data_IF_789444284248
#
_entry.id   IF_789444284248
#
_cell.length_a   1.000
_cell.length_b   1.000
_cell.length_c   1.000
_cell.angle_alpha   90.00
_cell.angle_beta   90.00
_cell.angle_gamma   90.00
#
_symmetry.space_group_name_H-M   'P 1'
#
loop_
_entity.id
_entity.type
_entity.pdbx_description
1 polymer ?
#
# COMPACT_ATOMS: atom_id res chain seq x y z
N UNK A 1 -38.68 17.76 58.80
CA UNK A 1 -38.79 19.06 58.11
C UNK A 1 -37.91 20.09 57.65
N UNK A 2 -37.82 19.25 56.36
CA UNK A 2 -37.97 20.27 55.21
C UNK A 2 -36.71 21.34 55.07
N UNK A 3 -36.02 20.88 53.85
CA UNK A 3 -34.81 21.81 53.39
C UNK A 3 -34.63 21.15 51.95
N UNK A 4 -35.19 21.45 51.37
CA UNK A 4 -34.70 20.76 50.09
C UNK A 4 -35.27 21.81 49.15
N UNK A 5 -35.32 22.99 48.84
CA UNK A 5 -35.80 23.93 47.41
C UNK A 5 -34.72 25.28 46.95
N UNK A 6 -33.48 25.68 47.70
CA UNK A 6 -32.76 26.17 47.20
C UNK A 6 -31.92 26.10 45.85
N UNK A 7 -31.45 25.19 45.41
CA UNK A 7 -30.39 24.70 44.58
C UNK A 7 -31.09 24.67 43.28
N UNK A 8 -32.36 25.08 43.04
CA UNK A 8 -32.60 25.18 41.50
C UNK A 8 -32.78 26.68 40.71
N UNK A 9 -31.85 27.98 41.51
CA UNK A 9 -32.41 29.12 41.08
C UNK A 9 -31.03 29.47 40.10
N UNK A 10 -29.99 29.20 40.77
CA UNK A 10 -28.40 29.50 40.09
C UNK A 10 -28.37 29.19 38.48
N UNK A 11 -29.13 28.33 37.48
CA UNK A 11 -28.78 27.67 35.88
C UNK A 11 -29.22 28.67 34.85
N UNK A 12 -29.95 29.78 35.53
CA UNK A 12 -30.99 30.51 34.20
C UNK A 12 -30.16 31.60 33.86
N UNK A 13 -29.31 32.27 34.91
CA UNK A 13 -28.26 33.56 34.68
C UNK A 13 -27.41 33.44 33.44
N UNK A 14 -26.91 31.95 33.24
CA UNK A 14 -25.88 32.18 32.28
C UNK A 14 -26.17 32.69 30.61
N UNK A 15 -25.44 34.00 30.23
CA UNK A 15 -25.87 34.57 29.12
C UNK A 15 -25.54 33.19 28.33
N UNK A 16 -26.59 33.21 27.56
CA UNK A 16 -26.33 32.15 26.29
C UNK A 16 -25.47 33.16 24.46
N UNK A 17 -24.65 32.77 24.91
CA UNK A 17 -23.52 33.28 24.15
C UNK A 17 -24.06 32.80 22.97
N UNK A 18 -24.00 34.36 21.90
CA UNK A 18 -24.85 34.08 20.57
C UNK A 18 -23.97 33.15 19.55
N UNK A 19 -24.41 32.47 18.61
CA UNK A 19 -23.99 31.86 17.42
C UNK A 19 -22.75 32.78 16.88
N UNK A 20 -22.66 34.07 16.93
CA UNK A 20 -21.67 34.96 16.47
C UNK A 20 -20.65 35.02 17.60
N UNK A 21 -20.56 34.92 18.42
CA UNK A 21 -19.37 35.03 19.68
C UNK A 21 -19.05 33.65 19.80
N UNK A 22 -19.78 32.67 19.55
CA UNK A 22 -19.35 31.30 19.25
C UNK A 22 -18.37 31.07 18.23
N UNK A 23 -18.75 31.49 17.08
CA UNK A 23 -17.97 31.51 16.02
C UNK A 23 -16.95 32.54 16.13
N UNK A 24 -16.48 33.56 16.74
CA UNK A 24 -15.49 34.24 17.07
C UNK A 24 -14.45 33.26 17.70
N UNK A 25 -15.11 32.33 18.93
CA UNK A 25 -13.98 32.05 20.06
C UNK A 25 -13.61 31.23 19.10
N UNK A 26 -14.09 29.98 18.34
CA UNK A 26 -13.59 29.23 17.27
C UNK A 26 -12.44 29.91 16.25
N UNK A 27 -13.23 31.01 15.83
CA UNK A 27 -11.97 31.68 14.82
C UNK A 27 -10.81 31.80 15.70
N UNK A 28 -10.87 32.41 16.90
CA UNK A 28 -9.79 32.76 17.42
C UNK A 28 -8.91 31.46 18.07
N UNK A 29 -9.38 30.27 18.50
CA UNK A 29 -8.72 29.63 18.54
C UNK A 29 -8.14 28.05 17.48
N UNK A 30 -8.56 28.34 16.20
CA UNK A 30 -7.85 28.07 14.94
C UNK A 30 -6.48 29.12 14.96
N UNK A 31 -5.93 30.32 15.06
CA UNK A 31 -4.98 30.99 15.01
C UNK A 31 -3.75 31.32 15.98
N UNK A 32 -3.78 30.24 16.79
CA UNK A 32 -3.01 29.71 18.10
C UNK A 32 -1.98 29.05 17.81
N UNK A 33 -2.58 27.95 16.85
CA UNK A 33 -1.55 26.81 16.02
C UNK A 33 -0.40 27.15 15.20
N UNK A 34 0.50 28.43 15.45
CA UNK A 34 1.09 28.86 14.26
C UNK A 34 2.14 28.13 13.70
N UNK A 35 1.70 27.06 12.97
CA UNK A 35 2.72 26.48 11.75
C UNK A 35 1.83 27.30 10.88
N UNK A 36 2.31 28.27 10.01
CA UNK A 36 2.17 28.43 8.78
C UNK A 36 2.22 27.67 7.86
N UNK A 37 1.12 27.25 7.22
CA UNK A 37 1.27 25.83 6.14
C UNK A 37 1.81 26.45 5.09
N UNK A 38 2.99 26.01 4.35
CA UNK A 38 3.42 26.61 3.07
C UNK A 38 2.44 26.78 1.95
N UNK A 39 2.33 27.71 1.94
CA UNK A 39 2.08 28.05 0.16
C UNK A 39 2.21 28.43 -1.02
N UNK A 40 1.97 27.76 -1.94
CA UNK A 40 2.93 27.96 -3.19
C UNK A 40 3.62 26.98 -3.66
N UNK A 41 4.78 26.90 -4.61
CA UNK A 41 5.62 26.07 -4.68
C UNK A 41 6.57 25.40 -3.47
N UNK A 42 6.78 25.66 -2.80
CA UNK A 42 7.29 25.23 -1.43
C UNK A 42 6.44 24.06 -0.58
N UNK A 43 4.81 24.55 -0.34
CA UNK A 43 3.98 23.86 -0.12
C UNK A 43 3.18 22.36 -0.79
N UNK A 44 3.92 22.27 -2.86
CA UNK A 44 3.36 21.41 -3.22
C UNK A 44 4.15 20.63 -2.90
N UNK A 45 5.91 20.94 -3.13
CA UNK A 45 6.94 20.14 -2.86
C UNK A 45 7.49 19.24 -2.00
N UNK A 46 6.53 20.07 -0.66
CA UNK A 46 6.49 19.16 0.75
C UNK A 46 5.14 18.55 0.41
N UNK A 47 4.51 18.23 0.16
CA UNK A 47 2.94 17.10 -0.19
C UNK A 47 3.46 16.35 -1.25
N UNK A 48 4.66 16.86 -2.27
CA UNK A 48 4.84 15.94 -3.15
C UNK A 48 5.56 14.83 -2.12
N UNK A 49 7.19 15.66 -1.82
CA UNK A 49 7.59 14.96 -0.69
C UNK A 49 7.22 13.55 0.41
N UNK A 50 5.82 14.17 0.67
CA UNK A 50 5.31 13.23 2.02
C UNK A 50 4.54 12.00 0.99
N UNK A 51 4.09 12.44 -0.37
CA UNK A 51 3.23 11.45 -1.06
C UNK A 51 4.47 10.49 -1.43
N UNK A 52 5.95 10.74 -2.25
CA UNK A 52 6.43 10.07 -2.66
C UNK A 52 6.90 9.16 -1.10
N UNK A 53 7.07 9.22 0.09
CA UNK A 53 7.89 9.08 1.12
C UNK A 53 6.69 7.70 1.68
N UNK A 54 5.54 8.24 1.62
CA UNK A 54 4.54 7.72 1.72
C UNK A 54 4.24 6.21 1.13
N UNK A 55 4.51 6.48 -0.30
CA UNK A 55 4.56 5.40 -1.30
C UNK A 55 5.67 4.21 -0.98
N UNK A 56 6.59 4.97 -0.56
CA UNK A 56 7.71 4.12 -0.51
C UNK A 56 7.87 3.17 0.82
N UNK A 57 6.82 3.37 1.69
CA UNK A 57 6.79 3.12 3.36
C UNK A 57 5.66 1.74 2.85
N UNK A 58 4.74 2.24 1.89
CA UNK A 58 3.75 1.51 1.61
C UNK A 58 4.34 0.26 0.66
N UNK A 59 5.18 1.09 -0.09
CA UNK A 59 5.85 -0.40 -0.58
C UNK A 59 6.74 -1.43 -0.17
N UNK A 60 7.56 -0.76 0.51
CA UNK A 60 8.48 -1.39 1.53
C UNK A 60 7.18 -2.53 2.50
N UNK A 61 6.27 -2.17 2.84
CA UNK A 61 5.18 -2.61 3.71
C UNK A 61 4.07 -3.86 2.37
N UNK A 62 4.63 -4.06 1.69
CA UNK A 62 3.78 -4.74 0.53
C UNK A 62 4.73 -5.70 0.32
N UNK A 63 6.18 -5.06 0.42
CA UNK A 63 7.56 -6.28 0.28
C UNK A 63 7.34 -6.95 1.27
N UNK A 64 8.00 -6.34 2.39
CA UNK A 64 8.38 -6.56 3.46
C UNK A 64 7.51 -8.17 3.97
N UNK A 65 6.19 -7.84 3.57
CA UNK A 65 4.91 -8.82 4.60
C UNK A 65 4.76 -9.65 4.43
N UNK A 66 5.93 -10.82 3.29
CA UNK A 66 5.35 -12.09 2.80
C UNK A 66 6.68 -12.93 2.51
N UNK A 67 7.52 -12.88 3.46
CA UNK A 67 8.31 -13.90 3.38
C UNK A 67 9.31 -13.91 4.91
N UNK A 68 9.40 -15.24 5.16
CA UNK A 68 10.42 -15.79 6.51
C UNK A 68 12.13 -14.97 5.56
N UNK A 69 11.80 -14.36 5.11
CA UNK A 69 13.38 -13.79 4.42
C UNK A 69 14.12 -12.26 5.69
N UNK A 70 14.33 -12.65 6.35
CA UNK A 70 15.42 -11.42 7.10
C UNK A 70 15.68 -10.20 6.31
N UNK A 71 16.08 -9.09 6.79
CA UNK A 71 16.99 -8.01 6.41
C UNK A 71 17.58 -8.13 4.74
N UNK A 72 18.11 -9.40 4.54
CA UNK A 72 18.72 -9.57 2.97
C UNK A 72 17.52 -10.11 2.08
N UNK A 73 16.59 -10.78 2.46
CA UNK A 73 15.23 -10.86 1.59
C UNK A 73 14.47 -9.83 1.33
N UNK A 74 14.85 -8.58 2.05
CA UNK A 74 14.28 -7.25 2.18
C UNK A 74 14.86 -6.65 1.07
N UNK A 75 15.77 -6.52 1.05
CA UNK A 75 17.10 -5.96 -0.22
C UNK A 75 16.72 -6.76 -1.09
N UNK A 76 16.81 -7.92 -1.69
CA UNK A 76 16.55 -8.34 -2.99
C UNK A 76 15.23 -8.12 -3.59
N UNK A 77 14.00 -8.12 -2.57
CA UNK A 77 12.80 -7.69 -2.69
C UNK A 77 12.44 -6.11 -3.41
N UNK A 78 13.24 -5.42 -2.85
CA UNK A 78 13.70 -3.75 -3.19
C UNK A 78 14.25 -3.66 -4.15
N UNK A 79 15.06 -4.83 -4.63
CA UNK A 79 15.89 -4.50 -6.14
C UNK A 79 15.16 -5.41 -7.02
N UNK A 80 14.25 -6.29 -6.55
CA UNK A 80 13.63 -6.47 -7.86
C UNK A 80 11.96 -5.94 -8.20
N UNK A 81 11.44 -4.59 -7.51
CA UNK A 81 10.96 -3.74 -7.46
C UNK A 81 11.54 -2.32 -8.20
N UNK A 82 12.79 -2.29 -7.86
CA UNK A 82 13.56 -0.69 -8.66
C UNK A 82 13.83 -1.86 -9.94
N UNK A 83 13.74 -2.12 -10.56
CA UNK A 83 14.45 -3.44 -11.44
C UNK A 83 12.45 -3.29 -12.58
N UNK A 84 11.39 -3.06 -12.09
CA UNK A 84 10.72 -3.41 -12.61
C UNK A 84 10.61 -2.32 -14.50
N UNK A 85 9.60 -3.11 -15.22
CA UNK A 85 9.95 -2.36 -16.35
C UNK A 85 11.70 -2.41 -17.15
N UNK A 86 12.79 -2.57 -16.41
CA UNK A 86 13.76 -2.70 -17.00
C UNK A 86 14.50 -4.33 -17.10
N UNK A 87 15.48 -4.22 -18.11
CA UNK A 87 15.91 -5.37 -18.44
C UNK A 87 16.93 -6.34 -17.69
N UNK A 88 17.45 -5.54 -16.41
CA UNK A 88 17.78 -5.93 -15.25
C UNK A 88 16.61 -6.98 -14.50
N UNK A 89 15.15 -7.02 -14.80
CA UNK A 89 14.16 -7.60 -13.85
C UNK A 89 14.80 -8.95 -13.74
N UNK A 90 14.81 -9.30 -14.63
CA UNK A 90 15.51 -11.31 -14.64
C UNK A 90 16.67 -11.31 -13.80
N UNK A 91 17.47 -10.56 -13.68
CA UNK A 91 18.78 -11.21 -12.75
C UNK A 91 18.33 -10.57 -11.64
N UNK A 92 17.74 -9.31 -11.18
CA UNK A 92 17.07 -9.43 -9.98
C UNK A 92 16.05 -10.18 -9.60
N UNK A 93 14.96 -10.84 -10.26
CA UNK A 93 14.15 -12.22 -9.56
C UNK A 93 14.94 -13.54 -9.62
N UNK A 94 16.00 -13.60 -10.41
CA UNK A 94 17.14 -14.61 -10.05
C UNK A 94 18.14 -14.67 -9.09
N UNK A 95 18.54 -13.11 -8.46
CA UNK A 95 19.19 -13.44 -7.25
C UNK A 95 18.23 -13.36 -6.01
N UNK A 96 17.00 -12.81 -6.26
CA UNK A 96 15.97 -13.23 -5.07
C UNK A 96 15.93 -14.59 -4.90
N UNK A 97 15.29 -15.19 -6.42
CA UNK A 97 15.09 -17.14 -6.29
C UNK A 97 16.52 -17.64 -5.80
N UNK A 98 17.49 -17.59 -5.82
CA UNK A 98 18.30 -17.94 -4.86
C UNK A 98 18.83 -17.70 -4.04
N UNK A 99 18.65 -16.56 -3.33
CA UNK A 99 18.48 -16.32 -1.73
C UNK A 99 17.45 -16.80 -0.74
N UNK A 100 16.52 -16.22 -1.73
CA UNK A 100 15.15 -16.22 -0.79
C UNK A 100 14.59 -17.90 -1.15
N UNK A 101 14.59 -17.87 -2.72
CA UNK A 101 13.16 -19.19 -2.65
C UNK A 101 11.81 -18.29 -3.61
N UNK A 102 11.18 -19.41 -3.65
CA UNK A 102 9.84 -18.77 -4.24
C UNK A 102 9.21 -17.85 -3.71
N UNK A 103 8.95 -16.71 -4.72
CA UNK A 103 8.08 -14.97 -4.17
C UNK A 103 6.89 -15.97 -3.86
N UNK A 104 6.32 -15.33 -2.71
CA UNK A 104 5.04 -15.72 -1.82
C UNK A 104 4.17 -14.26 -1.36
N UNK A 105 4.53 -12.77 -2.28
CA UNK A 105 3.97 -12.16 -1.99
C UNK A 105 3.20 -11.97 -3.51
N UNK A 106 2.00 -11.02 -3.49
CA UNK A 106 1.22 -11.02 -5.17
C UNK A 106 2.17 -9.71 -5.83
N UNK A 107 2.33 -8.91 -5.22
CA UNK A 107 3.99 -8.11 -6.05
C UNK A 107 5.13 -8.71 -6.09
N UNK A 108 5.61 -9.18 -5.35
CA UNK A 108 6.69 -10.07 -6.15
C UNK A 108 6.14 -11.20 -7.04
N UNK A 109 5.56 -11.66 -6.67
CA UNK A 109 4.13 -12.74 -7.98
C UNK A 109 4.70 -12.04 -9.43
N UNK A 110 3.95 -10.91 -9.16
CA UNK A 110 3.66 -10.17 -10.23
C UNK A 110 4.49 -9.83 -11.06
N UNK A 111 5.72 -9.56 -10.41
CA UNK A 111 7.74 -8.85 -10.58
C UNK A 111 7.88 -10.24 -11.76
N UNK A 112 8.01 -11.19 -11.14
CA UNK A 112 8.16 -12.52 -11.91
C UNK A 112 7.72 -12.99 -12.58
N UNK A 113 6.21 -13.31 -13.06
CA UNK A 113 4.85 -12.43 -14.33
C UNK A 113 5.58 -11.91 -15.61
N UNK A 114 5.94 -10.80 -14.85
CA UNK A 114 6.85 -9.99 -15.79
C UNK A 114 7.91 -9.83 -16.51
N UNK A 115 8.25 -11.28 -15.64
CA UNK A 115 9.57 -11.64 -16.15
C UNK A 115 10.45 -11.76 -17.53
N UNK A 116 10.89 -11.78 -18.18
CA UNK A 116 11.48 -12.41 -20.13
C UNK A 116 11.78 -13.89 -19.69
N UNK A 117 12.34 -13.95 -18.66
CA UNK A 117 12.55 -15.68 -18.29
C UNK A 117 11.62 -16.32 -18.05
N UNK A 118 11.50 -17.29 -19.05
CA UNK A 118 10.11 -18.65 -18.94
C UNK A 118 9.85 -18.86 -17.56
N UNK A 119 11.49 -19.96 -17.21
CA UNK A 119 11.78 -20.37 -15.96
C UNK A 119 11.29 -19.51 -15.09
N UNK A 120 11.35 -18.30 -14.76
CA UNK A 120 10.75 -17.28 -13.44
C UNK A 120 9.41 -17.23 -14.25
N UNK A 121 8.44 -16.90 -15.09
CA UNK A 121 7.07 -16.98 -15.03
C UNK A 121 6.73 -18.12 -14.51
N UNK A 122 7.02 -19.90 -14.72
CA UNK A 122 7.02 -20.98 -14.30
C UNK A 122 6.91 -20.87 -12.91
N UNK A 123 8.05 -20.68 -12.08
CA UNK A 123 7.92 -20.61 -10.72
C UNK A 123 7.13 -19.63 -9.86
N UNK A 124 6.59 -18.20 -10.66
CA UNK A 124 5.42 -17.46 -10.46
C UNK A 124 3.92 -17.63 -10.46
N UNK A 125 3.72 -18.98 -11.72
CA UNK A 125 2.79 -19.69 -11.43
C UNK A 125 2.82 -20.62 -10.47
N UNK A 126 3.67 -21.82 -10.14
CA UNK A 126 3.62 -22.58 -9.07
C UNK A 126 3.07 -22.25 -7.89
N UNK A 127 4.03 -20.84 -7.44
CA UNK A 127 3.45 -20.02 -6.76
C UNK A 127 2.11 -19.53 -6.35
N UNK A 128 1.35 -19.25 -7.24
CA UNK A 128 -0.02 -18.87 -7.57
C UNK A 128 -0.51 -20.23 -7.22
N UNK A 129 -0.08 -21.25 -7.49
CA UNK A 129 -0.94 -22.73 -7.26
C UNK A 129 -1.36 -23.16 -5.80
N UNK A 130 -0.37 -22.59 -4.96
CA UNK A 130 0.42 -23.13 -3.68
C UNK A 130 -0.77 -21.86 -2.51
N UNK A 131 -2.24 -21.24 -2.75
CA UNK A 131 -2.49 -20.38 -2.46
C UNK A 131 -2.22 -19.07 -1.58
N UNK A 132 -1.76 -18.47 -3.27
CA UNK A 132 -1.96 -16.72 -2.80
C UNK A 132 -3.10 -16.16 -3.54
N UNK A 133 -4.03 -15.31 -2.85
CA UNK A 133 -5.48 -15.07 -3.22
C UNK A 133 -4.79 -14.21 -4.33
N UNK A 134 -5.67 -13.96 -5.18
CA UNK A 134 -5.79 -13.90 -6.92
C UNK A 134 -6.04 -12.49 -6.58
N UNK A 135 -5.20 -10.89 -6.96
CA UNK A 135 -5.61 -9.40 -6.95
C UNK A 135 -6.12 -9.69 -8.39
N UNK A 136 -6.68 -8.05 -8.33
CA UNK A 136 -7.18 -7.86 -9.72
C UNK A 136 -6.31 -7.74 -10.98
N UNK A 137 -4.97 -7.12 -10.31
CA UNK A 137 -3.57 -6.95 -11.17
C UNK A 137 -3.05 -8.52 -11.41
N UNK A 138 -3.13 -9.11 -10.59
CA UNK A 138 -2.50 -10.62 -11.11
C UNK A 138 -3.47 -11.62 -12.06
N UNK A 139 -5.10 -11.45 -12.18
CA UNK A 139 -6.03 -11.85 -12.78
C UNK A 139 -5.36 -11.24 -13.94
N UNK A 140 -5.45 -9.82 -14.06
CA UNK A 140 -4.87 -9.01 -15.35
C UNK A 140 -3.66 -9.47 -16.27
N UNK A 141 -2.82 -10.25 -15.87
CA UNK A 141 -1.49 -10.46 -15.91
C UNK A 141 -1.43 -12.00 -16.19
N UNK A 142 -2.44 -12.74 -15.80
CA UNK A 142 -2.40 -14.04 -15.74
C UNK A 142 -3.58 -14.35 -17.44
N UNK A 143 -4.21 -13.38 -17.46
CA UNK A 143 -5.05 -13.34 -18.64
C UNK A 143 -4.60 -13.06 -19.81
N UNK A 144 -3.52 -12.08 -20.00
CA UNK A 144 -1.95 -12.42 -21.02
C UNK A 144 -1.27 -12.88 -20.82
N UNK A 145 -1.16 -14.06 -20.18
CA UNK A 145 -0.27 -15.50 -20.66
C UNK A 145 -1.42 -16.13 -21.19
N UNK A 146 -2.62 -16.50 -20.77
CA UNK A 146 -3.25 -17.01 -21.15
C UNK A 146 -3.48 -17.11 -22.67
N UNK A 147 -3.10 -16.13 -23.01
CA UNK A 147 -3.62 -15.68 -25.06
C UNK A 147 -2.49 -15.73 -25.61
N UNK A 148 -1.13 -15.81 -24.68
CA UNK A 148 0.33 -15.86 -24.97
C UNK A 148 0.60 -17.23 -25.61
N UNK A 149 1.84 -17.06 -26.54
CA UNK A 149 1.91 -18.09 -27.22
C UNK A 149 2.90 -19.18 -26.79
N UNK A 150 3.06 -18.93 -25.62
CA UNK A 150 3.71 -20.52 -24.97
C UNK A 150 2.41 -21.16 -24.19
N UNK A 151 2.41 -22.92 -24.77
CA UNK A 151 1.02 -23.08 -24.59
C UNK A 151 0.82 -23.86 -23.18
N UNK A 152 2.32 -24.26 -22.63
CA UNK A 152 2.38 -24.32 -21.23
C UNK A 152 2.01 -24.12 -19.85
N UNK A 153 3.02 -22.03 -20.49
CA UNK A 153 2.75 -20.91 -19.33
C UNK A 153 0.89 -21.05 -19.57
N UNK A 154 0.43 -20.63 -20.72
CA UNK A 154 -1.02 -20.51 -21.16
C UNK A 154 -2.19 -21.64 -20.53
N UNK A 155 -2.16 -22.71 -20.44
CA UNK A 155 -3.02 -24.14 -19.86
C UNK A 155 -2.60 -23.45 -18.15
N UNK A 156 -1.52 -23.48 -17.70
CA UNK A 156 -1.29 -23.18 -16.11
C UNK A 156 -1.93 -21.37 -15.98
N UNK A 157 -2.33 -20.80 -16.42
CA UNK A 157 -2.48 -19.19 -16.31
C UNK A 157 -4.18 -19.53 -16.37
N UNK A 158 -5.03 -20.61 -17.11
CA UNK A 158 -6.28 -20.78 -17.26
C UNK A 158 -6.47 -21.54 -16.09
N UNK A 159 -5.60 -22.72 -15.69
CA UNK A 159 -5.89 -23.67 -14.85
C UNK A 159 -6.33 -22.24 -13.50
N UNK A 160 -5.33 -21.38 -13.02
CA UNK A 160 -5.19 -20.97 -11.87
C UNK A 160 -6.29 -20.09 -12.19
N UNK A 161 -6.51 -19.22 -13.32
CA UNK A 161 -7.26 -18.19 -13.44
C UNK A 161 -9.29 -19.34 -13.16
N UNK A 162 -9.22 -20.33 -13.32
CA UNK A 162 -10.53 -21.56 -13.11
C UNK A 162 -10.64 -21.44 -11.73
N UNK A 163 -9.84 -21.77 -10.82
CA UNK A 163 -9.53 -22.04 -9.27
C UNK A 163 -10.34 -20.66 -8.36
N UNK A 164 -9.94 -19.73 -9.09
CA UNK A 164 -10.40 -18.33 -8.36
C UNK A 164 -11.35 -17.14 -9.18
#
# INVERSE_FOLDING_TARGET
>A
MNGRDDDERDRSDRPRLSWSELDKRRGKARSHTGERRPRGAAAEALAANAAQSYLKKLDQQLFAKGGNSGAAGDKLAGAVRDALGTPALDDACRAYLAEVGAPATPPLIAAFLDARDRALRVVALVALGEAVALTAGLRSQLRVLAEGSDDELAERAEEILARG
#
